data_IF_658648071810
#
_entry.id   IF_658648071810
#
_cell.length_a   1.000
_cell.length_b   1.000
_cell.length_c   1.000
_cell.angle_alpha   90.00
_cell.angle_beta   90.00
_cell.angle_gamma   90.00
#
_symmetry.space_group_name_H-M   'P 1'
#
loop_
_entity.id
_entity.type
_entity.pdbx_description
1 polymer ?
#
# COMPACT_ATOMS: atom_id res chain seq x y z
N UNK A 1 35.58 -29.33 -18.65
CA UNK A 1 33.51 -28.94 -18.22
C UNK A 1 33.53 -27.87 -19.51
N UNK A 2 32.69 -28.75 -20.63
CA UNK A 2 32.53 -27.43 -22.15
C UNK A 2 31.20 -26.54 -21.78
N UNK A 3 31.62 -25.20 -22.19
CA UNK A 3 30.90 -23.75 -22.27
C UNK A 3 29.27 -24.23 -22.12
N UNK A 4 29.23 -25.20 -23.61
CA UNK A 4 27.71 -25.32 -23.40
C UNK A 4 27.20 -26.09 -22.18
N UNK A 5 27.64 -27.13 -21.52
CA UNK A 5 27.34 -27.86 -19.90
C UNK A 5 26.94 -26.69 -19.50
N UNK A 6 27.71 -26.08 -18.98
CA UNK A 6 27.97 -24.82 -17.82
C UNK A 6 26.80 -23.95 -18.13
N UNK A 7 26.54 -23.23 -19.11
CA UNK A 7 25.31 -22.51 -19.94
C UNK A 7 23.96 -23.15 -19.98
N UNK A 8 24.06 -24.51 -20.01
CA UNK A 8 22.82 -24.93 -19.78
C UNK A 8 22.58 -25.61 -18.23
N UNK A 9 23.25 -25.33 -17.47
CA UNK A 9 23.12 -25.36 -16.02
C UNK A 9 23.15 -23.84 -15.03
N UNK A 10 23.06 -22.85 -16.01
CA UNK A 10 23.34 -21.55 -15.63
C UNK A 10 21.48 -21.44 -15.89
N UNK A 11 21.06 -21.71 -17.25
CA UNK A 11 19.77 -21.17 -17.64
C UNK A 11 18.79 -22.52 -16.80
N UNK A 12 19.13 -24.06 -16.44
CA UNK A 12 18.32 -23.93 -15.34
C UNK A 12 17.95 -23.50 -14.02
N UNK A 13 19.25 -23.25 -13.61
CA UNK A 13 19.39 -22.38 -12.17
C UNK A 13 18.27 -20.98 -12.15
N UNK A 14 18.14 -20.51 -13.18
CA UNK A 14 17.49 -19.11 -13.76
C UNK A 14 16.41 -19.44 -13.33
N UNK A 15 16.08 -20.50 -14.27
CA UNK A 15 14.64 -21.07 -14.41
C UNK A 15 14.26 -21.57 -12.71
N UNK A 16 14.56 -22.27 -12.28
CA UNK A 16 14.43 -22.43 -11.02
C UNK A 16 14.19 -21.51 -10.19
N UNK A 17 15.18 -20.41 -10.15
CA UNK A 17 15.12 -18.99 -9.19
C UNK A 17 14.02 -17.99 -10.01
N UNK A 18 13.21 -18.24 -11.05
CA UNK A 18 12.03 -17.28 -11.64
C UNK A 18 10.80 -18.64 -11.14
N UNK A 19 11.64 -19.74 -11.33
CA UNK A 19 9.99 -20.37 -10.66
C UNK A 19 9.84 -20.14 -9.51
N UNK A 20 10.61 -20.08 -8.42
CA UNK A 20 10.63 -19.90 -7.08
C UNK A 20 9.89 -18.56 -6.77
N UNK A 21 10.29 -17.59 -7.31
CA UNK A 21 9.97 -16.26 -7.59
C UNK A 21 8.45 -16.25 -7.57
N UNK A 22 7.78 -16.45 -8.93
CA UNK A 22 6.76 -16.97 -9.16
C UNK A 22 5.80 -17.05 -8.39
N UNK A 23 6.07 -18.20 -7.45
CA UNK A 23 5.07 -18.58 -6.41
C UNK A 23 5.51 -18.27 -5.16
N UNK A 24 6.32 -17.38 -4.98
CA UNK A 24 6.16 -16.62 -4.15
C UNK A 24 5.76 -15.52 -4.20
N UNK A 25 5.23 -14.57 -5.25
CA UNK A 25 4.82 -13.34 -5.50
C UNK A 25 3.25 -13.86 -5.43
N UNK A 26 2.72 -15.28 -5.99
CA UNK A 26 1.41 -15.69 -6.45
C UNK A 26 1.64 -15.61 -4.71
N UNK A 27 1.95 -16.32 -3.86
CA UNK A 27 1.40 -16.46 -1.73
C UNK A 27 1.35 -15.00 -1.53
N UNK A 28 2.37 -13.99 -1.60
CA UNK A 28 2.40 -13.02 -1.63
C UNK A 28 0.89 -12.25 -2.02
N UNK A 29 0.54 -12.16 -3.26
CA UNK A 29 -0.20 -11.25 -3.55
C UNK A 29 -1.77 -12.02 -3.54
N UNK A 30 -1.80 -13.50 -3.97
CA UNK A 30 -3.13 -13.88 -4.13
C UNK A 30 -3.59 -14.74 -2.68
N UNK A 31 -2.95 -15.30 -2.10
CA UNK A 31 -2.54 -15.86 -0.76
C UNK A 31 -3.09 -15.11 0.16
N UNK A 32 -2.75 -15.97 1.45
CA UNK A 32 -2.05 -15.65 3.09
C UNK A 32 -0.61 -15.62 2.80
N UNK A 33 0.23 -14.81 3.14
CA UNK A 33 1.59 -14.22 2.71
C UNK A 33 2.25 -15.71 4.03
N UNK A 34 3.24 -16.59 3.70
CA UNK A 34 3.58 -16.92 4.51
C UNK A 34 4.16 -16.48 5.70
N UNK A 35 4.64 -15.06 5.82
CA UNK A 35 5.04 -14.65 6.82
C UNK A 35 4.42 -13.20 6.76
N UNK A 36 3.81 -12.97 8.35
CA UNK A 36 3.53 -11.69 8.81
C UNK A 36 3.63 -10.38 8.29
N UNK A 37 5.26 -10.35 8.38
CA UNK A 37 6.11 -9.41 7.81
C UNK A 37 5.92 -9.14 6.61
N UNK A 38 5.80 -9.95 5.68
CA UNK A 38 5.26 -10.11 4.26
C UNK A 38 4.37 -9.20 4.38
N UNK A 39 3.10 -9.71 4.30
CA UNK A 39 2.08 -9.46 4.84
C UNK A 39 2.04 -7.96 5.19
N UNK A 40 2.27 -7.47 6.37
CA UNK A 40 2.28 -5.91 6.25
C UNK A 40 3.15 -5.24 5.46
N UNK A 41 3.92 -5.44 5.13
CA UNK A 41 5.05 -4.60 4.02
C UNK A 41 3.68 -4.30 3.11
N UNK A 42 3.20 -5.52 2.47
CA UNK A 42 2.78 -5.89 1.13
C UNK A 42 1.20 -4.39 1.47
N UNK A 43 0.47 -4.64 2.81
CA UNK A 43 -0.80 -3.66 3.04
C UNK A 43 0.05 -2.40 3.15
N UNK A 44 0.68 -2.34 3.73
CA UNK A 44 1.58 -0.59 3.40
C UNK A 44 1.80 -0.49 2.27
N UNK A 45 2.61 -0.87 1.73
CA UNK A 45 2.72 -1.26 0.05
C UNK A 45 1.60 -0.03 -0.63
N UNK A 46 0.78 -1.40 -0.42
CA UNK A 46 -0.42 -1.23 -1.66
C UNK A 46 -1.54 0.10 -0.89
N UNK A 47 -1.48 -0.06 0.35
CA UNK A 47 -1.56 1.50 0.86
C UNK A 47 -1.43 3.05 0.20
N UNK A 48 -0.05 2.41 -0.33
CA UNK A 48 0.90 3.76 -0.80
C UNK A 48 0.56 4.52 -2.00
N UNK A 49 0.20 3.21 -2.83
CA UNK A 49 0.20 3.33 -4.55
C UNK A 49 -1.71 3.07 -4.37
N UNK A 50 -2.28 3.30 -4.11
CA UNK A 50 -3.49 3.71 -4.08
C UNK A 50 -4.12 4.17 -3.29
N UNK A 51 -3.17 5.53 -3.17
CA UNK A 51 -3.58 6.93 -3.04
C UNK A 51 -2.23 7.67 -3.58
N UNK A 52 -3.06 8.76 -4.89
CA UNK A 52 -2.03 9.61 -5.46
C UNK A 52 -1.73 10.61 -4.75
N UNK A 53 -1.91 10.47 -3.53
CA UNK A 53 -1.83 11.75 -2.51
C UNK A 53 -0.42 10.95 -1.88
N UNK A 54 -0.68 10.18 -1.55
CA UNK A 54 0.17 9.22 -0.51
C UNK A 54 1.85 9.02 -1.40
N UNK A 55 1.27 8.80 -2.54
CA UNK A 55 2.47 8.86 -4.21
C UNK A 55 3.30 10.03 -3.70
N UNK A 56 2.27 11.26 -4.39
CA UNK A 56 2.89 12.39 -4.23
C UNK A 56 3.89 12.84 -2.86
N UNK A 57 3.13 12.62 -1.53
CA UNK A 57 3.79 13.27 -0.36
C UNK A 57 5.41 11.74 0.11
N UNK A 58 5.48 11.17 -0.21
CA UNK A 58 6.00 10.12 -0.13
C UNK A 58 7.18 10.60 -1.21
N UNK A 59 6.85 10.92 -2.31
CA UNK A 59 8.30 11.55 -3.99
C UNK A 59 9.23 10.17 -4.38
N UNK A 60 8.71 9.16 -3.68
CA UNK A 60 9.71 8.03 -4.49
C UNK A 60 8.96 7.81 -5.73
N UNK A 61 8.07 7.90 -5.82
CA UNK A 61 7.81 7.39 -7.47
C UNK A 61 7.69 9.27 -8.55
N UNK A 62 8.07 10.06 -7.55
CA UNK A 62 8.11 11.62 -8.78
C UNK A 62 8.71 11.23 -10.32
N UNK A 63 9.84 9.99 -10.36
CA UNK A 63 10.62 9.74 -11.30
C UNK A 63 9.60 9.26 -12.34
N UNK A 64 8.57 8.69 -11.64
CA UNK A 64 7.93 7.54 -12.12
C UNK A 64 6.58 7.80 -13.11
N UNK A 65 6.03 9.29 -12.87
CA UNK A 65 5.29 9.94 -13.10
C UNK A 65 4.52 9.69 -14.19
N UNK A 66 4.98 9.17 -15.28
CA UNK A 66 4.85 9.25 -16.79
C UNK A 66 4.50 7.69 -16.53
N UNK A 67 4.31 6.84 -15.69
CA UNK A 67 3.94 5.11 -15.48
C UNK A 67 2.93 5.27 -14.76
N UNK A 68 2.55 5.87 -13.23
CA UNK A 68 1.87 6.07 -12.47
C UNK A 68 0.61 6.88 -12.17
N UNK A 69 1.05 8.18 -12.92
CA UNK A 69 0.25 9.55 -13.39
C UNK A 69 -0.62 10.29 -12.09
N UNK A 70 0.43 9.79 -10.88
CA UNK A 70 -0.35 9.96 -9.58
C UNK A 70 0.00 11.64 -9.48
N UNK A 71 0.74 12.29 -9.89
CA UNK A 71 0.43 13.67 -9.95
C UNK A 71 -0.53 14.55 -10.78
N UNK A 72 -0.84 13.71 -11.35
CA UNK A 72 -2.35 14.77 -12.15
C UNK A 72 -3.82 13.87 -11.30
N UNK A 73 -3.91 12.97 -9.72
CA UNK A 73 -4.63 12.45 -9.35
C UNK A 73 -5.00 13.00 -8.31
N UNK A 74 -6.30 13.23 -8.06
CA UNK A 74 -6.53 13.03 -6.41
C UNK A 74 -7.99 11.88 -5.86
N UNK A 75 -7.72 11.29 -5.06
CA UNK A 75 -8.55 10.65 -4.55
C UNK A 75 -10.03 11.01 -3.97
N UNK A 76 -10.83 11.11 -4.95
CA UNK A 76 -12.50 11.66 -4.95
C UNK A 76 -13.35 10.61 -3.96
N UNK A 77 -13.60 11.13 -3.14
CA UNK A 77 -14.32 10.68 -1.72
C UNK A 77 -16.31 10.27 -2.27
N UNK A 78 -16.43 8.91 -2.30
CA UNK A 78 -17.54 8.61 -2.78
C UNK A 78 -17.83 6.83 -1.95
N UNK A 79 -19.03 7.07 -1.70
CA UNK A 79 -19.83 5.81 -1.30
C UNK A 79 -18.88 4.47 -1.81
N UNK A 80 -18.71 4.26 -2.81
CA UNK A 80 -17.85 2.97 -3.54
C UNK A 80 -16.87 2.84 -3.04
N UNK A 81 -15.54 3.98 -3.09
CA UNK A 81 -14.61 3.99 -1.78
C UNK A 81 -14.77 3.14 -1.08
N UNK A 82 -15.80 4.33 0.09
CA UNK A 82 -16.48 3.98 1.32
C UNK A 82 -16.24 2.52 1.55
N UNK A 83 -16.78 1.46 0.72
CA UNK A 83 -17.78 0.60 0.77
C UNK A 83 -16.51 -0.72 0.65
N UNK A 84 -15.48 -0.16 -0.50
CA UNK A 84 -14.00 -0.76 -0.48
C UNK A 84 -13.49 -0.37 0.43
N UNK A 85 -13.29 0.33 0.89
CA UNK A 85 -12.70 0.49 2.27
C UNK A 85 -12.55 -0.44 3.18
N UNK A 86 -13.99 -0.84 3.42
CA UNK A 86 -14.67 -1.15 5.08
C UNK A 86 -14.49 -3.01 4.47
N UNK A 87 -14.66 -3.28 3.23
CA UNK A 87 -13.84 -4.59 2.69
C UNK A 87 -12.43 -4.74 2.88
N UNK A 88 -12.01 -3.42 2.63
CA UNK A 88 -10.17 -4.03 2.49
C UNK A 88 -9.67 -4.03 3.91
N UNK A 89 -10.58 -3.52 4.84
CA UNK A 89 -9.99 -3.82 6.43
C UNK A 89 -10.61 -4.84 6.83
N UNK A 90 -12.20 -5.31 6.61
CA UNK A 90 -12.43 -6.27 7.59
C UNK A 90 -11.48 -7.87 6.70
N UNK A 91 -11.12 -8.11 5.20
CA UNK A 91 -9.81 -8.81 5.00
C UNK A 91 -8.69 -8.61 5.33
N UNK A 92 -8.31 -7.58 5.54
CA UNK A 92 -6.56 -7.41 6.61
C UNK A 92 -6.95 -7.99 7.97
N UNK A 93 -7.94 -7.82 8.64
CA UNK A 93 -8.50 -8.13 10.25
C UNK A 93 -8.79 -9.56 10.12
N UNK A 94 -9.03 -10.64 9.07
CA UNK A 94 -9.13 -11.69 8.92
C UNK A 94 -8.14 -12.42 8.74
N UNK A 95 -7.29 -12.07 8.17
CA UNK A 95 -5.98 -12.24 7.83
C UNK A 95 -4.68 -12.48 8.70
N UNK A 96 -5.06 -11.22 9.44
CA UNK A 96 -4.32 -10.74 10.70
C UNK A 96 -4.33 -11.80 12.09
N UNK A 97 -5.67 -12.28 12.18
CA UNK A 97 -6.49 -13.18 13.05
C UNK A 97 -5.99 -14.68 12.89
N UNK A 98 -5.86 -15.08 11.43
CA UNK A 98 -5.26 -16.42 10.84
C UNK A 98 -3.92 -16.82 11.14
N UNK A 99 -2.81 -15.96 11.80
CA UNK A 99 -1.74 -16.17 12.17
C UNK A 99 -1.48 -16.67 13.23
N UNK A 100 -1.12 -17.75 13.38
CA UNK A 100 -0.72 -18.37 14.69
C UNK A 100 0.10 -17.57 15.55
N UNK A 101 -0.27 -17.37 16.97
CA UNK A 101 0.77 -16.39 17.65
C UNK A 101 1.43 -17.63 18.08
N UNK A 102 1.46 -18.85 18.42
CA UNK A 102 2.84 -19.70 18.58
C UNK A 102 3.57 -19.63 17.69
N UNK A 103 3.53 -19.56 16.58
CA UNK A 103 4.87 -19.37 15.46
C UNK A 103 5.29 -18.19 14.87
N UNK A 104 4.40 -16.84 15.84
CA UNK A 104 5.26 -15.95 15.57
C UNK A 104 6.74 -15.54 16.93
N UNK A 105 7.64 -14.49 16.30
CA UNK A 105 8.11 -14.04 17.37
C UNK A 105 7.83 -12.88 18.39
N UNK A 106 8.22 -12.62 19.42
CA UNK A 106 7.30 -11.59 20.68
C UNK A 106 7.55 -10.27 19.48
N UNK A 107 8.11 -9.62 19.03
CA UNK A 107 8.11 -8.92 17.85
C UNK A 107 7.21 -8.78 17.05
N UNK A 108 6.89 -9.57 16.50
CA UNK A 108 5.72 -10.21 15.31
C UNK A 108 3.96 -10.20 16.29
N UNK A 109 4.30 -10.79 16.92
CA UNK A 109 3.27 -10.74 18.34
C UNK A 109 3.00 -9.57 18.66
N UNK A 110 3.89 -8.52 19.01
CA UNK A 110 3.19 -6.57 19.04
C UNK A 110 2.96 -6.50 17.63
N UNK A 111 3.53 -6.05 16.76
CA UNK A 111 3.42 -6.08 14.96
C UNK A 111 1.78 -6.20 15.19
N UNK A 112 1.66 -7.73 15.35
CA UNK A 112 0.21 -7.86 14.72
C UNK A 112 -0.65 -7.60 15.61
N UNK A 113 -0.73 -7.34 17.18
CA UNK A 113 -1.57 -6.65 17.93
C UNK A 113 -1.82 -5.15 17.46
N UNK A 114 -0.71 -4.50 17.28
CA UNK A 114 -1.20 -2.81 16.98
C UNK A 114 -1.97 -2.75 15.69
N UNK A 115 -1.58 -4.03 14.65
CA UNK A 115 -1.84 -3.87 13.35
C UNK A 115 -3.63 -4.14 13.69
N UNK A 116 -4.18 -5.03 14.03
CA UNK A 116 -5.72 -5.59 14.37
C UNK A 116 -5.89 -4.25 15.32
N UNK A 117 -5.19 -3.58 16.47
CA UNK A 117 -5.98 -2.86 16.66
C UNK A 117 -6.42 -1.49 16.15
N UNK A 118 -5.20 -0.78 15.30
CA UNK A 118 -5.32 0.26 14.06
C UNK A 118 -6.72 -0.41 13.37
N UNK A 119 -6.43 -1.86 13.00
CA UNK A 119 -7.30 -1.82 11.93
C UNK A 119 -8.75 -2.24 12.29
N UNK A 120 -9.49 -2.16 13.45
CA UNK A 120 -10.57 -2.17 14.40
C UNK A 120 -11.08 -1.08 14.38
N UNK A 121 -10.15 -0.12 14.71
CA UNK A 121 -9.87 1.42 15.11
C UNK A 121 -10.79 2.14 13.57
N UNK A 122 -9.77 1.62 12.57
CA UNK A 122 -10.32 2.14 11.17
C UNK A 122 -11.54 1.73 11.20
N UNK A 123 -12.12 0.59 10.76
CA UNK A 123 -13.40 0.06 10.46
C UNK A 123 -14.22 0.59 11.53
N UNK A 124 -14.10 0.29 12.81
CA UNK A 124 -15.46 1.30 13.60
C UNK A 124 -15.39 2.82 12.99
N UNK A 125 -14.40 3.50 12.89
CA UNK A 125 -14.41 4.84 12.12
C UNK A 125 -15.52 4.66 10.85
N UNK A 126 -15.23 3.72 10.13
CA UNK A 126 -15.60 4.11 8.40
C UNK A 126 -17.19 3.40 8.64
N UNK A 127 -17.37 2.49 9.68
CA UNK A 127 -18.55 1.95 9.97
C UNK A 127 -19.84 2.73 11.03
N UNK A 128 -19.43 3.09 11.56
CA UNK A 128 -20.14 4.04 13.07
C UNK A 128 -20.34 5.68 12.42
N UNK A 129 -18.84 5.89 11.93
CA UNK A 129 -18.81 7.48 11.98
C UNK A 129 -18.18 7.77 10.84
N UNK A 130 -18.69 7.84 9.18
CA UNK A 130 -17.98 8.26 8.03
C UNK A 130 -17.92 9.18 7.96
N UNK A 131 -18.99 10.28 8.86
CA UNK A 131 -18.58 11.67 8.41
C UNK A 131 -18.55 12.65 9.56
N UNK A 132 -17.21 11.97 11.02
CA UNK A 132 -16.96 12.09 11.82
C UNK A 132 -16.30 13.40 11.90
N UNK A 133 -15.28 13.26 10.57
CA UNK A 133 -14.24 14.51 10.07
C UNK A 133 -15.18 15.87 9.36
N UNK A 134 -14.92 16.75 10.38
CA UNK A 134 -15.66 17.99 9.10
C UNK A 134 -14.85 18.73 8.03
N UNK A 135 -15.33 18.40 7.04
CA UNK A 135 -14.20 19.58 5.94
C UNK A 135 -13.76 20.51 6.26
N UNK A 136 -14.59 21.24 6.57
CA UNK A 136 -13.68 22.89 7.29
C UNK A 136 -13.75 22.74 8.58
N UNK A 137 -12.94 23.04 9.33
CA UNK A 137 -12.42 23.12 10.94
C UNK A 137 -11.17 24.22 11.33
N UNK A 138 -11.24 25.18 12.07
CA UNK A 138 -10.11 25.51 12.85
C UNK A 138 -8.87 25.37 12.70
N UNK A 139 -8.71 24.89 12.86
CA UNK A 139 -6.97 23.99 12.75
C UNK A 139 -6.92 23.33 11.83
N UNK A 140 -7.47 22.93 10.99
CA UNK A 140 -6.73 22.05 9.95
C UNK A 140 -8.49 21.85 9.00
N UNK A 141 -8.11 20.95 8.29
CA UNK A 141 -9.52 20.64 6.78
C UNK A 141 -8.98 20.33 5.91
N UNK A 142 -10.00 20.04 4.67
CA UNK A 142 -9.53 20.46 3.09
C UNK A 142 -9.04 21.84 2.38
N UNK A 143 -9.71 22.86 3.07
CA UNK A 143 -8.82 24.36 2.66
C UNK A 143 -8.04 24.44 3.03
N UNK A 144 -7.26 23.96 4.08
CA UNK A 144 -5.65 23.76 4.81
C UNK A 144 -4.95 22.95 4.50
N UNK A 145 -5.26 21.68 4.02
CA UNK A 145 -4.58 20.75 4.07
C UNK A 145 -4.29 20.50 2.65
N UNK A 146 -5.80 20.94 1.80
CA UNK A 146 -5.41 21.25 -0.03
C UNK A 146 -4.49 22.33 -0.20
N UNK A 147 -4.80 23.18 0.39
CA UNK A 147 -3.40 24.12 -0.18
C UNK A 147 -2.21 23.93 0.08
N UNK A 148 -1.93 23.84 1.44
CA UNK A 148 -0.32 23.09 2.01
C UNK A 148 0.02 21.80 1.10
N UNK A 149 -0.57 21.12 0.47
CA UNK A 149 -0.28 19.63 0.06
C UNK A 149 -0.31 20.47 -1.57
N UNK A 150 -1.12 21.39 -2.01
CA UNK A 150 -0.53 21.86 -3.91
C UNK A 150 0.42 23.27 -3.80
N UNK A 151 0.45 23.84 -2.14
CA UNK A 151 1.89 24.59 -2.83
C UNK A 151 2.99 23.78 -1.60
N UNK A 152 3.08 22.58 -1.08
CA UNK A 152 4.43 22.61 -0.58
C UNK A 152 5.01 21.00 -0.89
N UNK A 153 3.84 20.26 -0.95
CA UNK A 153 4.02 18.78 -1.40
C UNK A 153 4.28 18.44 -2.92
N UNK A 154 3.48 19.24 -3.39
CA UNK A 154 2.81 18.58 -4.74
C UNK A 154 4.09 19.20 -6.15
N UNK A 155 4.89 19.07 -6.64
CA UNK A 155 6.05 18.86 -6.94
C UNK A 155 5.65 19.77 -8.46
N UNK A 156 6.05 20.91 -9.13
CA UNK A 156 5.35 21.55 -10.22
C UNK A 156 7.47 21.81 -10.63
N UNK A 157 7.74 20.96 -11.47
CA UNK A 157 9.36 21.04 -11.83
C UNK A 157 8.99 21.63 -13.71
N UNK A 158 8.51 21.60 -14.13
CA UNK A 158 8.31 21.58 -16.04
C UNK A 158 6.70 21.91 -16.28
N UNK A 159 6.52 22.64 -17.09
CA UNK A 159 5.42 22.60 -17.87
C UNK A 159 3.92 21.75 -17.70
N UNK A 160 4.45 20.75 -17.84
CA UNK A 160 3.69 19.25 -18.35
C UNK A 160 3.24 19.16 -17.18
N UNK A 161 3.80 19.43 -16.04
CA UNK A 161 3.56 19.05 -14.41
C UNK A 161 2.62 20.81 -14.03
N UNK A 162 3.16 21.70 -14.61
CA UNK A 162 1.97 22.76 -13.94
C UNK A 162 0.90 22.63 -15.04
N UNK A 163 0.98 22.10 -15.63
CA UNK A 163 -0.59 21.55 -16.61
C UNK A 163 -1.99 20.51 -16.17
N UNK A 164 -0.93 19.67 -15.33
CA UNK A 164 -1.87 19.02 -14.48
C UNK A 164 -2.17 18.65 -13.45
N UNK A 165 -1.40 20.11 -12.72
CA UNK A 165 -1.95 21.07 -11.46
C UNK A 165 -3.21 21.48 -11.44
#
# INVERSE_FOLDING_TARGET
MTFKLAFKYLLRLILLALLAISIYLVNLFFMKPFSIDHFLAKETFLEIIDSPESMTYIGIFDKYNWLTGHASKLTIPSQKQLDRDKAKARKILETLRSYDDENLSSIQRASKKIAIFDTENTLLRLEAFPFHNYVLNQIGGAHIDMVEFMTDTHPIRNFTEAEAY
#
